data_IF_347878079002
#
_entry.id   IF_347878079002
#
_cell.length_a   1.000
_cell.length_b   1.000
_cell.length_c   1.000
_cell.angle_alpha   90.00
_cell.angle_beta   90.00
_cell.angle_gamma   90.00
#
_symmetry.space_group_name_H-M   'P 1'
#
loop_
_entity.id
_entity.type
_entity.pdbx_description
1 polymer ?
#
# COMPACT_ATOMS: atom_id res chain seq x y z
N UNK A 1 2.65 14.47 28.12
CA UNK A 1 2.48 13.57 29.23
C UNK A 1 1.81 12.17 28.72
N UNK A 2 3.32 10.94 28.71
CA UNK A 2 3.01 9.58 28.59
C UNK A 2 1.90 9.19 29.95
N UNK A 3 0.73 9.08 29.98
CA UNK A 3 -0.47 8.34 31.16
C UNK A 3 -0.14 6.92 30.91
N UNK A 4 0.66 6.55 30.23
CA UNK A 4 0.87 4.73 30.40
C UNK A 4 2.50 4.56 31.06
N UNK A 5 2.26 4.66 32.50
CA UNK A 5 3.83 4.58 33.23
C UNK A 5 4.04 2.80 33.40
N UNK A 6 3.03 1.95 33.46
CA UNK A 6 3.52 0.34 33.93
C UNK A 6 3.09 -0.13 32.32
N UNK A 7 3.62 -1.76 32.38
CA UNK A 7 3.32 -2.25 31.22
C UNK A 7 2.12 -2.52 31.31
N UNK A 8 1.60 -2.60 29.71
CA UNK A 8 0.19 -3.54 29.34
C UNK A 8 0.51 -4.72 29.12
N UNK A 9 0.18 -5.90 29.69
CA UNK A 9 -0.40 -7.23 29.36
C UNK A 9 -1.29 -7.39 28.67
N UNK A 10 -1.83 -8.55 27.69
CA UNK A 10 -3.10 -8.68 26.91
C UNK A 10 -2.90 -10.08 26.75
N UNK A 11 -3.94 -11.09 27.61
CA UNK A 11 -3.79 -12.37 27.44
C UNK A 11 -4.92 -12.84 27.01
N UNK A 12 -5.49 -13.16 25.55
CA UNK A 12 -6.82 -13.42 24.90
C UNK A 12 -6.47 -15.32 24.83
N UNK A 13 -7.68 -15.62 25.96
CA UNK A 13 -7.53 -17.21 25.73
C UNK A 13 -9.33 -17.65 24.66
N UNK A 14 -10.02 -16.74 24.24
CA UNK A 14 -10.83 -17.10 23.25
C UNK A 14 -10.49 -17.13 21.95
N UNK A 15 -11.69 -18.72 21.26
CA UNK A 15 -11.46 -18.57 20.35
C UNK A 15 -11.83 -17.51 19.70
N UNK A 16 -11.13 -17.16 18.90
CA UNK A 16 -11.76 -15.85 18.46
C UNK A 16 -12.87 -15.78 17.02
N UNK A 17 -14.51 -15.06 17.33
CA UNK A 17 -15.33 -15.72 16.54
C UNK A 17 -15.42 -13.93 16.34
N UNK A 18 -15.13 -12.60 16.69
CA UNK A 18 -14.74 -11.30 16.85
C UNK A 18 -13.85 -10.89 15.41
N UNK A 19 -13.49 -9.66 14.80
CA UNK A 19 -12.20 -9.71 14.46
C UNK A 19 -11.85 -8.73 15.51
N UNK A 20 -10.73 -9.14 16.26
CA UNK A 20 -10.00 -8.61 17.02
C UNK A 20 -8.84 -7.29 16.54
N UNK A 21 -8.96 -5.83 16.86
CA UNK A 21 -7.23 -5.11 16.40
C UNK A 21 -7.05 -5.39 16.99
N UNK A 22 -5.89 -6.81 16.02
CA UNK A 22 -4.51 -6.75 16.34
C UNK A 22 -3.35 -5.88 16.50
N UNK A 23 -3.37 -5.04 15.09
CA UNK A 23 -3.10 -3.76 15.00
C UNK A 23 -2.53 -2.56 16.09
N UNK A 24 -3.85 -2.35 16.53
CA UNK A 24 -3.69 -1.50 17.79
C UNK A 24 -3.82 -1.77 18.92
N UNK A 25 -3.65 -3.47 19.30
CA UNK A 25 -3.68 -4.25 21.00
C UNK A 25 -1.84 -4.10 20.60
N UNK A 26 -1.59 -4.42 19.72
CA UNK A 26 0.16 -4.80 19.78
C UNK A 26 1.04 -3.59 19.81
N UNK A 27 0.33 -2.73 18.98
CA UNK A 27 0.70 -1.00 19.38
C UNK A 27 0.84 -0.78 20.71
N UNK A 28 -0.55 -0.71 21.03
CA UNK A 28 -0.53 -0.32 22.57
C UNK A 28 0.42 -1.40 23.82
N UNK A 29 0.40 -2.19 23.51
CA UNK A 29 0.99 -3.16 24.63
C UNK A 29 2.66 -2.83 24.15
N UNK A 30 3.48 -3.14 23.16
CA UNK A 30 4.50 -2.41 22.98
C UNK A 30 4.81 -1.10 22.84
N UNK A 31 3.95 -0.48 23.18
CA UNK A 31 4.05 1.08 23.51
C UNK A 31 4.90 1.37 25.01
N UNK A 32 3.51 0.75 25.70
CA UNK A 32 3.78 0.32 27.09
C UNK A 32 5.11 -0.07 27.82
N UNK A 33 5.54 -0.84 27.16
CA UNK A 33 6.37 -1.82 27.35
C UNK A 33 5.93 -3.39 27.88
N UNK A 34 4.41 -3.63 28.09
CA UNK A 34 4.41 -5.29 27.42
C UNK A 34 4.40 -5.42 26.52
N UNK A 35 3.78 -6.93 26.39
CA UNK A 35 3.13 -7.46 25.40
C UNK A 35 1.71 -7.80 25.23
N UNK A 36 1.30 -9.08 24.02
CA UNK A 36 0.38 -9.90 23.48
C UNK A 36 0.48 -10.90 23.92
N UNK A 37 -0.30 -11.95 24.27
CA UNK A 37 -0.04 -13.11 24.17
C UNK A 37 -1.58 -14.19 23.70
N UNK A 38 -1.11 -14.27 22.89
CA UNK A 38 -2.71 -15.07 22.10
C UNK A 38 -2.58 -16.92 22.62
N UNK A 39 -3.85 -16.98 22.57
CA UNK A 39 -4.56 -18.66 23.09
C UNK A 39 -3.34 -19.46 22.78
N UNK A 40 -2.93 -19.57 21.74
CA UNK A 40 -2.34 -20.32 21.03
C UNK A 40 -0.96 -20.82 21.58
N UNK A 41 -0.32 -19.65 21.90
CA UNK A 41 1.05 -19.18 22.65
C UNK A 41 0.70 -19.79 24.41
N UNK A 42 -0.46 -20.09 24.90
CA UNK A 42 -0.67 -20.46 25.94
C UNK A 42 -0.74 -21.63 26.09
N UNK A 43 -1.41 -22.25 25.09
CA UNK A 43 -1.43 -23.55 25.04
C UNK A 43 -0.02 -24.28 24.81
N UNK A 44 0.42 -24.01 23.62
CA UNK A 44 2.00 -24.79 23.14
C UNK A 44 2.72 -24.50 24.59
N UNK A 45 2.65 -23.28 25.46
CA UNK A 45 3.89 -23.13 26.58
C UNK A 45 2.97 -24.16 27.78
N UNK A 46 2.03 -25.12 27.51
CA UNK A 46 1.72 -26.21 28.78
C UNK A 46 1.60 -26.08 30.09
N UNK A 47 2.65 -24.70 30.58
CA UNK A 47 2.49 -24.57 32.10
C UNK A 47 2.35 -22.78 32.31
N UNK A 48 1.50 -22.29 33.04
CA UNK A 48 1.54 -21.18 33.37
C UNK A 48 2.93 -20.47 33.64
N UNK A 49 3.89 -21.02 34.16
CA UNK A 49 4.94 -20.45 35.24
C UNK A 49 6.34 -20.36 34.09
N UNK A 50 5.86 -20.85 32.45
CA UNK A 50 6.54 -20.69 31.23
C UNK A 50 6.27 -19.35 30.63
N UNK A 51 4.59 -18.89 30.99
CA UNK A 51 4.58 -17.65 30.39
C UNK A 51 5.16 -16.38 31.52
N UNK A 52 5.25 -16.70 32.62
CA UNK A 52 5.52 -15.41 33.76
C UNK A 52 6.83 -15.62 33.45
N UNK A 53 7.92 -16.55 33.82
CA UNK A 53 9.38 -16.55 32.92
C UNK A 53 9.34 -15.84 31.59
N UNK A 54 8.30 -16.05 30.99
CA UNK A 54 8.20 -15.31 29.59
C UNK A 54 8.30 -14.20 29.61
N UNK A 55 7.32 -13.66 30.65
CA UNK A 55 6.97 -12.04 31.15
C UNK A 55 8.10 -11.36 31.14
N UNK A 56 8.95 -12.19 32.33
CA UNK A 56 10.05 -11.47 33.23
C UNK A 56 11.14 -11.71 32.07
N UNK A 57 11.15 -12.16 30.99
CA UNK A 57 12.78 -12.21 29.95
C UNK A 57 11.98 -11.16 29.09
N UNK A 58 11.01 -10.02 29.37
CA UNK A 58 10.75 -8.74 28.83
C UNK A 58 11.36 -7.87 30.02
N UNK A 59 13.10 -7.92 28.90
CA UNK A 59 14.03 -6.52 29.70
C UNK A 59 14.31 -5.89 28.50
N UNK A 60 13.91 -5.64 27.39
CA UNK A 60 14.82 -5.16 26.38
C UNK A 60 13.38 -4.25 25.59
N UNK A 61 14.08 -3.28 25.09
CA UNK A 61 13.07 -1.99 24.83
C UNK A 61 14.13 -1.30 23.55
N UNK A 62 13.37 -1.02 22.72
CA UNK A 62 14.02 -0.11 21.43
C UNK A 62 13.35 1.52 22.26
N UNK A 63 13.97 2.04 22.65
CA UNK A 63 13.88 3.71 22.59
C UNK A 63 14.35 4.86 21.57
N UNK A 64 14.88 5.09 20.97
CA UNK A 64 15.07 6.12 19.99
C UNK A 64 15.85 5.70 19.23
N UNK A 65 16.44 6.43 18.04
CA UNK A 65 17.66 7.11 17.40
C UNK A 65 17.87 8.78 17.42
N UNK A 66 19.02 8.86 17.73
CA UNK A 66 19.45 10.70 17.33
C UNK A 66 20.48 10.26 16.35
N UNK A 67 19.78 11.69 15.60
CA UNK A 67 20.98 11.77 14.33
C UNK A 67 21.96 12.38 14.77
N UNK A 68 23.40 11.74 14.85
CA UNK A 68 24.53 11.88 15.09
C UNK A 68 25.59 13.34 14.51
N UNK A 69 25.02 13.51 13.04
CA UNK A 69 25.59 13.63 12.05
C UNK A 69 24.59 14.77 11.39
N UNK A 70 24.96 16.11 10.23
CA UNK A 70 23.79 16.60 9.69
C UNK A 70 22.69 15.81 8.29
N UNK A 71 23.51 13.93 8.55
CA UNK A 71 22.16 13.40 7.54
C UNK A 71 20.85 13.98 7.67
N UNK A 72 20.00 14.11 6.81
CA UNK A 72 18.56 14.00 6.82
C UNK A 72 17.87 12.87 6.67
N UNK A 73 17.80 12.60 7.74
CA UNK A 73 16.77 11.23 8.14
C UNK A 73 15.62 11.79 8.56
N UNK A 74 14.39 10.43 7.42
CA UNK A 74 13.13 11.09 7.87
C UNK A 74 12.35 9.42 7.80
N UNK A 75 11.17 10.22 8.86
CA UNK A 75 10.35 8.67 8.41
C UNK A 75 11.18 7.59 9.40
N UNK A 76 11.25 7.44 10.59
CA UNK A 76 12.19 6.22 11.15
C UNK A 76 10.99 5.73 11.58
N UNK A 77 10.92 4.51 11.36
CA UNK A 77 10.43 3.35 12.42
C UNK A 77 10.85 2.20 12.50
N UNK A 78 10.95 1.58 14.10
CA UNK A 78 9.76 2.24 14.79
C UNK A 78 9.54 3.41 15.17
N UNK A 79 8.99 4.62 14.85
CA UNK A 79 8.60 5.92 15.45
C UNK A 79 8.74 6.15 16.80
N UNK A 80 8.43 5.36 17.84
CA UNK A 80 8.09 5.73 19.06
C UNK A 80 9.11 3.97 19.88
N UNK A 81 9.31 4.38 21.58
CA UNK A 81 9.24 3.07 21.75
C UNK A 81 8.91 2.28 21.69
N UNK A 82 9.65 0.69 21.63
CA UNK A 82 9.15 -0.55 21.35
C UNK A 82 9.45 -1.25 22.52
N UNK A 83 8.71 -2.71 22.85
CA UNK A 83 9.33 -3.91 23.30
C UNK A 83 10.12 -4.78 22.39
N UNK A 84 11.30 -5.26 22.73
CA UNK A 84 12.14 -6.34 22.13
C UNK A 84 11.24 -7.50 22.60
N UNK A 85 10.75 -8.76 21.62
CA UNK A 85 10.66 -9.15 22.45
C UNK A 85 12.14 -10.45 22.36
N UNK A 86 12.17 -11.36 23.40
CA UNK A 86 13.15 -12.25 23.41
C UNK A 86 13.18 -13.64 22.34
N UNK A 87 12.15 -13.56 21.61
CA UNK A 87 11.54 -14.79 20.42
C UNK A 87 12.06 -13.81 18.96
N UNK A 88 12.10 -12.59 19.05
CA UNK A 88 12.18 -11.82 17.81
C UNK A 88 13.36 -12.33 17.36
N UNK A 89 13.70 -12.67 16.45
CA UNK A 89 14.97 -13.35 16.16
C UNK A 89 15.61 -12.72 15.52
N UNK A 90 14.83 -10.90 15.03
CA UNK A 90 15.31 -9.65 14.00
C UNK A 90 14.66 -8.32 15.10
N UNK A 91 15.32 -7.46 15.22
CA UNK A 91 15.15 -6.08 15.11
C UNK A 91 14.99 -5.24 13.84
N UNK A 92 14.15 -4.80 13.33
CA UNK A 92 14.20 -4.00 11.82
C UNK A 92 13.97 -2.61 12.19
N UNK A 93 15.12 -2.23 11.91
CA UNK A 93 14.60 -0.33 11.63
C UNK A 93 14.99 0.33 10.58
N UNK A 94 13.82 1.03 9.73
CA UNK A 94 14.00 1.67 8.92
C UNK A 94 13.85 3.42 8.45
N UNK A 95 14.29 4.11 7.44
CA UNK A 95 14.29 4.91 7.47
C UNK A 95 14.33 6.17 5.91
N UNK A 96 14.33 7.05 5.88
CA UNK A 96 14.73 7.43 4.52
C UNK A 96 15.69 8.91 4.73
N UNK A 97 16.74 8.42 4.23
CA UNK A 97 17.41 9.51 3.52
C UNK A 97 17.72 10.32 2.48
N UNK A 98 17.17 11.46 3.06
CA UNK A 98 16.98 12.54 1.97
C UNK A 98 18.14 12.95 0.76
N UNK A 99 19.68 12.58 0.77
CA UNK A 99 20.56 12.98 0.55
C UNK A 99 21.76 12.03 -0.22
N UNK A 100 22.49 12.19 -1.23
CA UNK A 100 23.23 11.42 -1.74
C UNK A 100 24.00 11.24 0.07
N UNK A 101 24.43 11.71 0.42
CA UNK A 101 25.35 11.74 1.55
C UNK A 101 25.16 10.87 2.93
N UNK A 102 26.56 9.91 3.24
CA UNK A 102 26.70 9.09 4.38
C UNK A 102 25.86 9.89 5.54
N UNK A 103 24.97 9.04 6.42
CA UNK A 103 24.51 9.34 7.54
C UNK A 103 24.95 8.54 8.84
N UNK A 104 25.33 9.41 10.18
CA UNK A 104 25.50 8.87 11.14
C UNK A 104 24.57 8.61 12.41
N UNK A 105 23.97 7.40 12.60
CA UNK A 105 22.93 7.51 13.84
C UNK A 105 23.33 6.70 15.43
N UNK A 106 22.66 6.68 15.98
CA UNK A 106 22.80 6.00 17.27
C UNK A 106 21.56 5.11 18.19
N UNK A 107 21.44 4.56 17.71
CA UNK A 107 20.32 3.62 18.27
C UNK A 107 20.52 3.24 19.81
N UNK A 108 19.55 3.51 20.75
CA UNK A 108 19.28 3.47 22.09
C UNK A 108 18.53 2.40 22.51
N UNK A 109 18.58 1.51 23.00
CA UNK A 109 18.04 0.76 23.85
C UNK A 109 18.43 0.62 24.85
N UNK A 110 17.10 -0.08 26.03
CA UNK A 110 17.09 -0.11 27.31
C UNK A 110 17.13 -1.84 27.10
N UNK A 111 18.56 -2.50 28.02
CA UNK A 111 17.98 -3.86 28.93
C UNK A 111 18.05 -3.98 30.14
N UNK A 112 17.64 -4.20 30.95
CA UNK A 112 17.14 -4.74 32.55
C UNK A 112 17.30 -3.32 32.82
N UNK A 113 16.64 -2.22 32.25
CA UNK A 113 16.72 -0.26 32.62
C UNK A 113 17.86 0.19 32.48
N UNK A 114 19.17 -0.91 32.17
CA UNK A 114 20.03 -0.26 31.43
C UNK A 114 20.48 0.25 30.48
N UNK A 115 20.24 1.80 29.59
CA UNK A 115 20.49 2.18 28.65
C UNK A 115 21.67 1.95 27.97
N UNK A 116 21.86 1.21 26.91
CA UNK A 116 22.27 0.88 25.85
C UNK A 116 22.51 1.80 24.45
N UNK A 117 23.97 2.30 24.44
CA UNK A 117 24.19 3.31 22.93
C UNK A 117 24.93 2.78 22.02
N UNK A 118 24.41 2.27 21.27
CA UNK A 118 25.74 2.09 19.79
C UNK A 118 25.15 2.79 18.62
N UNK A 119 26.38 3.71 17.81
CA UNK A 119 26.38 4.14 16.78
C UNK A 119 26.58 3.67 15.68
N UNK A 120 26.47 3.90 14.47
CA UNK A 120 26.13 2.93 13.35
C UNK A 120 26.36 4.41 12.19
N UNK A 121 27.52 3.95 11.21
CA UNK A 121 27.31 4.84 10.14
C UNK A 121 26.90 4.31 8.65
N UNK A 122 25.76 5.44 8.56
CA UNK A 122 25.29 4.23 7.34
C UNK A 122 25.46 4.70 6.10
N UNK A 123 26.16 3.82 5.02
CA UNK A 123 27.07 4.42 3.78
C UNK A 123 26.20 5.04 2.91
N UNK A 124 26.28 5.87 1.82
CA UNK A 124 25.87 6.15 0.55
C UNK A 124 25.18 5.02 0.22
N UNK A 125 24.64 4.97 -0.43
CA UNK A 125 23.05 3.72 -0.76
C UNK A 125 23.66 3.91 -2.01
N UNK A 126 24.35 2.61 -2.35
CA UNK A 126 24.46 2.18 -4.35
C UNK A 126 22.75 1.70 -4.52
N UNK A 127 22.70 2.50 -5.55
CA UNK A 127 21.27 3.04 -6.23
C UNK A 127 21.09 2.35 -7.22
N UNK A 128 22.08 1.42 -7.92
CA UNK A 128 21.92 0.39 -8.87
C UNK A 128 22.00 -1.00 -8.35
N UNK A 129 21.53 -1.25 -6.88
CA UNK A 129 21.21 -2.74 -6.90
C UNK A 129 19.69 -2.78 -7.00
N UNK A 130 19.70 -4.14 -7.54
CA UNK A 130 18.67 -5.10 -7.63
C UNK A 130 17.82 -5.07 -6.37
N UNK A 131 18.41 -4.86 -5.01
CA UNK A 131 17.43 -4.98 -3.88
C UNK A 131 16.20 -3.67 -3.72
N UNK A 132 16.75 -2.85 -4.47
CA UNK A 132 16.31 -0.85 -4.15
C UNK A 132 14.98 -1.49 -3.62
N UNK A 133 13.73 -1.86 -4.76
CA UNK A 133 12.90 -2.39 -4.40
C UNK A 133 12.25 -2.61 -2.98
N UNK A 134 12.92 -4.08 -3.21
CA UNK A 134 12.39 -4.56 -2.11
C UNK A 134 12.82 -3.75 -0.39
N UNK A 135 13.87 -2.98 -0.44
CA UNK A 135 14.00 -2.14 0.61
C UNK A 135 12.74 -0.80 0.65
N UNK A 136 12.36 -0.89 -0.73
CA UNK A 136 11.14 0.69 0.01
C UNK A 136 9.87 -0.05 -0.01
N UNK A 137 9.78 -1.52 -0.47
CA UNK A 137 9.08 -2.23 0.13
C UNK A 137 8.59 -2.21 1.61
N UNK A 138 9.92 -2.81 1.97
CA UNK A 138 10.00 -3.19 3.80
C UNK A 138 9.73 -1.89 4.53
N UNK A 139 10.70 -0.79 3.88
CA UNK A 139 9.72 0.63 4.62
C UNK A 139 8.22 1.21 4.71
N UNK A 140 7.67 0.83 3.04
CA UNK A 140 6.48 1.12 3.19
C UNK A 140 5.44 0.38 4.14
N UNK A 141 5.87 -0.95 4.44
CA UNK A 141 5.46 -1.62 5.26
C UNK A 141 5.52 -1.57 6.69
N UNK A 142 6.74 -1.01 7.26
CA UNK A 142 6.82 -0.52 8.17
C UNK A 142 6.38 0.55 8.93
N UNK A 143 5.92 1.44 8.17
CA UNK A 143 5.07 2.71 7.64
C UNK A 143 4.15 2.81 8.21
N UNK A 144 3.18 1.86 7.29
CA UNK A 144 2.03 0.86 7.31
C UNK A 144 1.56 0.67 8.67
N UNK A 145 2.11 -0.29 9.32
CA UNK A 145 2.48 -1.46 10.60
C UNK A 145 1.42 -0.78 11.90
N UNK A 146 2.51 0.86 11.55
CA UNK A 146 1.64 2.32 12.69
C UNK A 146 0.70 2.78 12.71
N UNK A 147 0.38 3.04 11.17
CA UNK A 147 -0.90 3.85 10.53
C UNK A 147 -2.36 3.16 10.91
N UNK A 148 -2.02 1.43 10.47
CA UNK A 148 -3.17 0.62 11.12
C UNK A 148 -3.32 0.50 12.42
N UNK A 149 -2.93 0.71 13.57
CA UNK A 149 -2.98 0.98 14.77
C UNK A 149 -4.32 1.95 14.83
N UNK A 150 -4.39 2.92 14.47
CA UNK A 150 -5.61 4.03 13.64
C UNK A 150 -5.95 4.14 12.88
N UNK A 151 -6.49 3.35 11.55
CA UNK A 151 -7.59 3.18 10.73
C UNK A 151 -7.91 4.14 10.14
N UNK A 152 -8.73 4.60 10.90
CA UNK A 152 -10.31 6.02 10.88
C UNK A 152 -9.61 7.16 10.79
N UNK A 153 -8.23 7.21 10.85
CA UNK A 153 -7.79 8.32 11.68
C UNK A 153 -6.78 8.39 10.40
N UNK A 154 -6.20 7.36 10.20
CA UNK A 154 -5.08 7.46 9.33
C UNK A 154 -5.12 7.31 7.50
N UNK A 155 -6.78 6.53 7.23
CA UNK A 155 -7.13 6.59 5.89
C UNK A 155 -7.08 6.59 4.67
N UNK A 156 -6.72 7.97 4.69
CA UNK A 156 -5.75 8.73 3.30
C UNK A 156 -4.65 8.14 3.10
N UNK A 157 -3.68 8.46 4.20
CA UNK A 157 -2.49 8.25 4.52
C UNK A 157 -2.23 6.81 4.26
N UNK A 158 -3.11 5.49 4.79
CA UNK A 158 -3.41 4.10 4.44
C UNK A 158 -3.06 3.93 3.00
N UNK A 159 -4.39 4.33 2.32
CA UNK A 159 -4.55 4.38 0.62
C UNK A 159 -3.69 5.11 0.13
N UNK A 160 -2.57 5.81 0.34
CA UNK A 160 -1.87 6.99 -0.34
C UNK A 160 -0.86 5.99 -0.48
N UNK A 161 -0.12 5.12 0.64
CA UNK A 161 0.75 4.32 0.84
C UNK A 161 0.81 3.08 0.01
N UNK A 162 -0.83 2.37 0.31
CA UNK A 162 -1.03 1.08 -0.53
C UNK A 162 -0.83 1.36 -2.28
N UNK A 163 -1.38 2.69 -2.39
CA UNK A 163 -1.15 2.72 -4.17
C UNK A 163 0.23 3.23 -4.90
N UNK A 164 0.78 3.77 -3.88
CA UNK A 164 2.25 4.30 -4.21
C UNK A 164 3.15 3.33 -4.42
N UNK A 165 3.46 2.41 -3.11
CA UNK A 165 4.09 1.07 -3.22
C UNK A 165 3.70 -0.01 -3.62
N UNK A 166 2.38 -0.23 -4.08
CA UNK A 166 1.41 -1.32 -4.93
C UNK A 166 1.44 -2.43 -3.27
N UNK A 167 0.92 -2.06 -2.41
CA UNK A 167 0.75 -2.60 -0.75
C UNK A 167 -0.32 -2.87 -1.14
N UNK A 168 -1.02 -4.10 -0.85
CA UNK A 168 -2.31 -4.46 -0.32
C UNK A 168 -2.36 -3.92 1.55
N UNK A 169 -3.56 -3.37 1.61
CA UNK A 169 -3.85 -3.25 2.98
C UNK A 169 -5.48 -3.24 3.06
N UNK A 170 -5.72 -2.99 4.24
CA UNK A 170 -7.53 -3.05 4.50
C UNK A 170 -7.72 -1.87 3.77
N UNK A 171 -7.64 -0.87 2.72
CA UNK A 171 -8.11 0.17 1.83
C UNK A 171 -7.57 -0.01 0.40
N UNK A 172 -6.73 -0.94 0.38
CA UNK A 172 -6.14 -1.58 -1.22
C UNK A 172 -6.25 -3.34 -1.25
N UNK A 173 -6.77 -3.38 -2.46
CA UNK A 173 -6.99 -4.67 -2.74
C UNK A 173 -6.18 -5.17 -4.60
N UNK A 174 -5.65 -6.37 -4.67
CA UNK A 174 -5.14 -6.50 -6.25
C UNK A 174 -6.21 -6.92 -6.93
N UNK A 175 -6.34 -6.57 -7.87
CA UNK A 175 -7.33 -7.69 -8.91
C UNK A 175 -6.37 -7.95 -9.76
N UNK A 176 -6.36 -9.36 -10.06
CA UNK A 176 -5.54 -9.87 -11.53
C UNK A 176 -6.87 -10.66 -12.49
N UNK A 177 -6.57 -10.53 -13.10
CA UNK A 177 -7.06 -11.10 -14.43
C UNK A 177 -6.97 -11.92 -15.47
N UNK A 178 -6.76 -12.62 -15.76
CA UNK A 178 -6.52 -13.90 -16.63
C UNK A 178 -6.68 -13.80 -17.84
N UNK A 179 -8.08 -13.37 -18.15
CA UNK A 179 -8.33 -13.44 -19.78
C UNK A 179 -8.60 -12.22 -20.10
N UNK A 180 -8.33 -12.18 -22.02
CA UNK A 180 -8.85 -11.13 -23.08
C UNK A 180 -9.98 -10.61 -22.12
N UNK A 181 -11.23 -11.02 -22.49
CA UNK A 181 -12.48 -10.75 -21.76
C UNK A 181 -12.38 -10.05 -21.00
N UNK A 182 -12.00 -10.09 -19.50
CA UNK A 182 -11.63 -9.33 -18.65
C UNK A 182 -11.80 -8.07 -18.22
N UNK A 183 -10.45 -8.24 -19.09
CA UNK A 183 -9.28 -7.12 -19.27
C UNK A 183 -10.20 -5.68 -20.07
N UNK A 184 -10.87 -6.36 -21.19
CA UNK A 184 -11.95 -5.49 -22.58
C UNK A 184 -13.31 -5.12 -21.55
N UNK A 185 -13.61 -5.97 -20.94
CA UNK A 185 -14.94 -5.44 -19.92
C UNK A 185 -14.77 -4.51 -18.89
N UNK A 186 -13.78 -4.73 -17.73
CA UNK A 186 -12.75 -3.18 -16.54
C UNK A 186 -12.09 -2.05 -17.39
N UNK A 187 -12.16 -2.34 -18.69
CA UNK A 187 -10.97 -1.39 -19.92
C UNK A 187 -9.73 -1.23 -18.61
N UNK A 188 -8.89 -2.47 -18.12
CA UNK A 188 -7.97 -1.73 -17.76
C UNK A 188 -6.64 -2.96 -18.81
N UNK A 189 -6.02 -2.26 -18.89
CA UNK A 189 -4.41 -3.06 -19.81
C UNK A 189 -4.12 -4.16 -19.22
N UNK A 190 -3.65 -4.75 -19.93
CA UNK A 190 -2.75 -6.10 -19.41
C UNK A 190 -0.92 -5.59 -18.81
N UNK A 191 -0.75 -6.01 -18.22
CA UNK A 191 0.89 -5.76 -17.71
C UNK A 191 1.69 -6.11 -19.09
N UNK A 192 2.50 -5.61 -19.60
CA UNK A 192 3.61 -5.80 -20.35
C UNK A 192 4.38 -6.87 -20.06
N UNK A 193 4.50 -7.70 -19.43
CA UNK A 193 5.41 -8.93 -19.31
C UNK A 193 4.27 -10.21 -19.37
N UNK A 194 3.05 -9.63 -19.55
CA UNK A 194 2.32 -10.71 -20.20
C UNK A 194 2.18 -10.92 -22.14
N UNK A 195 3.25 -11.02 -22.00
CA UNK A 195 3.35 -10.48 -23.82
C UNK A 195 2.34 -10.65 -24.58
N UNK A 196 1.54 -11.69 -24.96
CA UNK A 196 0.40 -12.37 -25.63
C UNK A 196 -0.42 -11.71 -25.47
N UNK A 197 -1.15 -12.00 -23.84
CA UNK A 197 -1.98 -10.72 -23.62
C UNK A 197 -2.29 -9.71 -23.79
N UNK A 198 -1.13 -8.72 -23.66
CA UNK A 198 -1.60 -7.35 -24.01
C UNK A 198 -0.93 -7.02 -25.96
N UNK A 199 -0.61 -7.95 -26.48
CA UNK A 199 -0.73 -7.98 -28.01
C UNK A 199 -1.89 -8.25 -28.11
N UNK A 200 -2.64 -9.24 -27.78
CA UNK A 200 -3.91 -9.64 -28.19
C UNK A 200 -5.11 -8.55 -27.77
N UNK A 201 -4.94 -7.62 -26.57
CA UNK A 201 -5.43 -6.39 -26.19
C UNK A 201 -5.50 -5.29 -26.90
N UNK A 202 -3.86 -5.19 -27.35
CA UNK A 202 -3.74 -3.99 -28.41
C UNK A 202 -4.41 -3.85 -29.31
N UNK A 203 -4.38 -5.14 -30.19
CA UNK A 203 -4.81 -5.39 -31.57
C UNK A 203 -6.51 -5.27 -31.35
N UNK A 204 -7.29 -5.65 -30.26
CA UNK A 204 -8.40 -5.65 -30.08
C UNK A 204 -9.04 -4.17 -29.74
N UNK A 205 -7.96 -3.11 -29.22
CA UNK A 205 -8.32 -1.43 -29.29
C UNK A 205 -8.07 -1.19 -30.93
N UNK A 206 -6.90 -1.40 -31.31
CA UNK A 206 -6.61 -1.38 -33.18
C UNK A 206 -8.03 -1.16 -33.89
N UNK A 207 -8.51 -2.86 -33.52
CA UNK A 207 -9.93 -3.45 -34.38
C UNK A 207 -11.16 -1.85 -34.04
N UNK A 208 -11.24 -2.03 -32.94
CA UNK A 208 -12.24 -1.23 -32.45
C UNK A 208 -12.22 0.16 -32.69
N UNK A 209 -11.00 0.74 -32.74
CA UNK A 209 -11.08 2.12 -33.11
C UNK A 209 -11.02 2.19 -34.61
N UNK A 210 -10.52 1.45 -35.21
CA UNK A 210 -10.92 1.52 -36.85
C UNK A 210 -12.58 0.99 -37.38
N UNK A 211 -13.45 0.24 -36.21
CA UNK A 211 -14.34 0.23 -36.79
C UNK A 211 -15.34 1.17 -36.07
N UNK A 212 -15.17 1.76 -35.05
CA UNK A 212 -15.82 3.54 -34.55
C UNK A 212 -15.51 4.27 -35.97
N UNK A 213 -14.16 4.38 -36.46
CA UNK A 213 -14.22 5.71 -37.53
C UNK A 213 -14.87 5.08 -38.61
N UNK A 214 -15.05 3.70 -38.86
CA UNK A 214 -16.11 3.59 -40.29
C UNK A 214 -17.23 4.11 -39.79
N UNK A 215 -17.83 3.35 -38.84
CA UNK A 215 -19.14 3.38 -38.05
C UNK A 215 -19.81 4.87 -38.52
N UNK A 216 -18.53 6.06 -38.06
CA UNK A 216 -18.66 7.30 -37.92
C UNK A 216 -18.78 8.13 -39.08
N UNK A 217 -17.89 7.46 -40.16
CA UNK A 217 -18.17 7.83 -41.31
C UNK A 217 -19.27 7.47 -42.31
N UNK A 218 -19.90 6.57 -41.86
CA UNK A 218 -20.91 6.31 -42.32
C UNK A 218 -22.17 6.43 -41.97
N UNK A 219 -22.00 6.91 -40.68
CA UNK A 219 -23.34 7.60 -40.30
C UNK A 219 -23.24 9.40 -40.89
N UNK A 220 -22.17 9.80 -40.74
CA UNK A 220 -21.94 11.29 -41.58
C UNK A 220 -22.18 11.32 -42.66
N UNK A 221 -22.07 9.66 -44.02
CA UNK A 221 -22.14 9.86 -45.07
C UNK A 221 -23.58 9.48 -45.55
N UNK A 222 -24.42 9.00 -44.54
CA UNK A 222 -25.91 8.56 -44.46
C UNK A 222 -26.73 10.15 -44.15
N UNK A 223 -25.97 10.55 -43.33
CA UNK A 223 -26.67 11.86 -42.97
C UNK A 223 -26.73 13.25 -44.08
N UNK A 224 -25.51 13.16 -44.99
CA UNK A 224 -25.33 14.01 -45.91
C UNK A 224 -26.08 13.41 -47.16
N UNK A 225 -26.21 12.38 -47.31
CA UNK A 225 -27.40 11.68 -48.56
C UNK A 225 -28.93 12.08 -48.09
N UNK A 226 -29.45 12.14 -47.00
CA UNK A 226 -30.75 12.27 -46.58
C UNK A 226 -30.70 13.93 -46.67
N UNK A 227 -29.76 14.69 -46.55
CA UNK A 227 -29.84 16.01 -46.37
C UNK A 227 -29.53 16.51 -47.85
N UNK A 228 -28.87 15.99 -48.94
CA UNK A 228 -29.03 16.37 -50.18
C UNK A 228 -30.50 15.45 -50.51
N UNK A 229 -30.83 14.95 -50.63
CA UNK A 229 -32.15 14.41 -51.13
C UNK A 229 -33.21 14.89 -50.62
N UNK A 230 -33.60 15.63 -49.35
CA UNK A 230 -34.26 16.90 -48.96
C UNK A 230 -34.29 17.82 -49.67
N UNK A 231 -32.75 18.60 -50.26
CA UNK A 231 -33.05 19.38 -50.90
C UNK A 231 -33.46 19.58 -52.38
N UNK A 232 -33.03 18.35 -52.71
CA UNK A 232 -33.36 17.75 -54.28
C UNK A 232 -35.18 17.80 -54.58
N UNK A 233 -35.55 17.15 -53.26
CA UNK A 233 -37.21 17.26 -53.40
C UNK A 233 -37.68 18.54 -52.89
N UNK A 234 -37.11 19.65 -52.55
CA UNK A 234 -37.17 20.88 -52.20
C UNK A 234 -37.58 21.45 -53.15
N UNK A 235 -36.10 22.07 -54.23
CA UNK A 235 -36.13 21.92 -55.19
C UNK A 235 -37.24 22.07 -56.24
N UNK A 236 -37.70 20.19 -56.51
CA UNK A 236 -38.29 20.04 -57.24
C UNK A 236 -40.09 20.42 -56.99
N UNK A 237 -40.22 20.38 -55.77
CA UNK A 237 -41.39 21.01 -55.31
C UNK A 237 -41.97 22.31 -55.54
N UNK A 238 -40.66 23.19 -55.30
CA UNK A 238 -40.92 24.66 -56.15
C UNK A 238 -40.97 24.86 -57.43
N UNK A 239 -40.19 24.19 -58.16
CA UNK A 239 -39.89 23.99 -59.81
C UNK A 239 -41.20 23.34 -60.41
N UNK A 240 -42.30 22.61 -59.60
CA UNK A 240 -43.56 22.09 -60.10
C UNK A 240 -44.32 23.17 -59.31
N UNK A 241 -44.29 23.70 -58.33
CA UNK A 241 -45.28 25.02 -58.47
C UNK A 241 -45.10 25.84 -59.64
N UNK A 242 -43.91 26.13 -59.33
CA UNK A 242 -43.84 27.54 -60.35
C UNK A 242 -44.51 27.73 -62.04
N UNK A 243 -44.27 26.15 -62.53
CA UNK A 243 -44.83 25.21 -63.97
C UNK A 243 -46.33 25.60 -64.07
N UNK A 244 -47.15 25.40 -62.50
CA UNK A 244 -48.73 25.12 -62.46
C UNK A 244 -49.40 26.69 -62.29
N UNK A 245 -48.70 27.42 -61.87
CA UNK A 245 -49.20 29.16 -61.68
C UNK A 245 -48.36 29.81 -63.37
N UNK A 246 -48.03 29.63 -64.36
CA UNK A 246 -47.49 29.74 -65.23
C UNK A 246 -48.08 29.06 -66.28
#
# INVERSE_FOLDING_TARGET
NNLITKPIWIFNANVVEDPMNYSLINYLTTLSGGGYISRDKIIEQNNGNDIIKWIESFQSRYNNIDIVNNGNIHNIYPSHSITLTPNTKQFILVGKLSSSSSARIAVNLSISGVIHRQEFDIPQANRSSENFGLLRRLYAKQMLSELTAFPEKNKQRILDIGMKYSIVSDLTSIIVFETLQQHIEHKICPHRSRTKLYDDYMKYQQNKKQEEKKTKQEKTTAVLKLWTWINIMYISIINNIYIIIS
#
